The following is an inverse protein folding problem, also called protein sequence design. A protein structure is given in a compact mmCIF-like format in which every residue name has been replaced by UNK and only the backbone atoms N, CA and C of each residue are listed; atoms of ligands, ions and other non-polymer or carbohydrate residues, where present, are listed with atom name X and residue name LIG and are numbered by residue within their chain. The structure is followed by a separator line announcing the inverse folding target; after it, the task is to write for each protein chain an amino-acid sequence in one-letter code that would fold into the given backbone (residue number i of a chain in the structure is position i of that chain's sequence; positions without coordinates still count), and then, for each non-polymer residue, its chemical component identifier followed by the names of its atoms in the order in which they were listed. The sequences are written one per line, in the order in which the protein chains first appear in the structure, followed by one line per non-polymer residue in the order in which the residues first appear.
data_IF_999953237844
#
_entry.id   IF_999953237844
#
_cell.length_a   1.000
_cell.length_b   1.000
_cell.length_c   1.000
_cell.angle_alpha   90.00
_cell.angle_beta   90.00
_cell.angle_gamma   90.00
#
_symmetry.space_group_name_H-M   'P 1'
#
loop_
_entity.id
_entity.type
_entity.pdbx_description
1 polymer ?
#
# COMPACT_ATOMS: atom_id res chain seq x y z
N UNK A 1 35.83 -30.58 5.84
CA UNK A 1 35.53 -29.34 6.43
C UNK A 1 34.46 -29.85 8.24
N UNK A 2 35.15 -29.91 8.84
CA UNK A 2 34.44 -30.23 10.14
C UNK A 2 33.30 -29.34 10.66
N UNK A 3 31.84 -29.89 10.30
CA UNK A 3 30.59 -29.30 10.96
C UNK A 3 30.73 -28.84 12.09
N UNK A 4 31.71 -29.35 12.81
CA UNK A 4 31.46 -29.27 14.36
C UNK A 4 32.43 -27.46 14.88
N UNK A 5 33.29 -27.31 13.71
CA UNK A 5 34.17 -25.88 14.19
C UNK A 5 33.03 -24.60 13.95
N UNK A 6 32.87 -25.29 12.65
CA UNK A 6 31.47 -24.38 12.27
C UNK A 6 30.55 -24.16 13.61
N UNK A 7 29.60 -24.66 13.63
CA UNK A 7 28.98 -24.38 15.29
C UNK A 7 29.76 -24.12 15.96
N UNK A 8 30.49 -24.52 16.77
CA UNK A 8 31.10 -24.05 18.02
C UNK A 8 32.02 -22.39 17.49
N UNK A 9 31.92 -22.17 16.39
CA UNK A 9 32.23 -20.56 16.13
C UNK A 9 31.01 -19.50 15.72
N UNK A 10 29.93 -20.07 15.41
CA UNK A 10 28.52 -19.51 15.42
C UNK A 10 27.99 -19.55 16.76
N UNK A 11 28.54 -20.39 17.70
CA UNK A 11 27.81 -20.56 19.17
C UNK A 11 28.21 -19.39 20.25
N UNK A 12 29.49 -19.42 19.39
CA UNK A 12 30.76 -18.51 20.28
C UNK A 12 30.30 -16.88 19.88
N UNK A 13 30.30 -16.73 18.36
CA UNK A 13 29.35 -15.33 17.65
C UNK A 13 28.17 -15.24 18.77
N UNK A 14 27.14 -16.06 18.81
CA UNK A 14 26.07 -16.07 19.40
C UNK A 14 26.26 -15.33 21.51
N UNK A 15 27.03 -16.22 21.83
CA UNK A 15 27.04 -15.94 23.19
C UNK A 15 28.25 -14.52 23.18
N UNK A 16 28.92 -14.33 22.49
CA UNK A 16 29.52 -12.83 22.07
C UNK A 16 28.80 -11.80 22.18
N UNK A 17 27.67 -12.38 21.36
CA UNK A 17 26.21 -11.18 21.63
C UNK A 17 25.64 -11.34 22.56
N UNK A 18 26.35 -10.62 23.56
CA UNK A 18 25.65 -10.19 25.00
C UNK A 18 25.74 -8.47 24.56
N UNK A 19 24.40 -8.02 24.10
CA UNK A 19 23.98 -6.99 23.95
C UNK A 19 24.09 -5.78 24.84
N UNK A 20 24.60 -4.75 23.97
CA UNK A 20 24.18 -3.48 25.08
C UNK A 20 23.29 -3.13 24.25
N UNK A 21 21.95 -3.70 25.44
CA UNK A 21 21.13 -3.10 25.07
C UNK A 21 20.26 -1.41 24.89
N UNK A 22 21.23 -0.64 25.55
CA UNK A 22 20.99 0.66 25.08
C UNK A 22 21.67 0.62 23.74
N UNK A 23 22.12 0.48 22.80
CA UNK A 23 22.21 0.66 21.40
C UNK A 23 21.29 0.19 20.42
N UNK A 24 20.62 -1.29 21.00
CA UNK A 24 19.31 -1.88 20.19
C UNK A 24 18.19 -1.53 20.39
N UNK A 25 17.74 -0.90 21.39
CA UNK A 25 16.72 0.65 21.49
C UNK A 25 17.43 1.34 20.51
N UNK A 26 18.49 2.37 20.42
CA UNK A 26 18.90 3.60 19.32
C UNK A 26 18.17 2.84 18.14
N UNK A 27 18.62 1.33 17.54
CA UNK A 27 18.99 1.57 16.60
C UNK A 27 17.18 0.63 16.03
N UNK A 28 16.81 0.19 17.26
CA UNK A 28 15.23 -0.18 16.87
C UNK A 28 14.33 0.86 16.87
N UNK A 29 14.39 2.47 17.44
CA UNK A 29 13.81 3.36 17.29
C UNK A 29 14.37 4.52 16.58
N UNK A 30 15.20 4.32 15.92
CA UNK A 30 15.94 4.83 14.42
C UNK A 30 14.91 4.42 13.43
N UNK A 31 14.74 3.01 13.30
CA UNK A 31 14.10 2.10 12.32
C UNK A 31 12.71 2.39 12.08
N UNK A 32 12.39 2.36 13.67
CA UNK A 32 10.83 2.68 13.81
C UNK A 32 10.02 3.96 12.83
N UNK A 33 10.68 5.14 13.47
CA UNK A 33 11.18 6.27 12.85
C UNK A 33 11.42 6.79 10.78
N UNK A 34 11.82 5.84 11.35
CA UNK A 34 11.92 6.11 9.35
C UNK A 34 10.89 5.27 8.65
N UNK A 35 10.15 4.06 9.24
CA UNK A 35 8.75 3.09 9.01
C UNK A 35 7.84 4.10 9.28
N UNK A 36 7.82 4.74 10.48
CA UNK A 36 6.60 5.33 10.88
C UNK A 36 6.43 6.75 10.57
N UNK A 37 5.85 6.79 9.63
CA UNK A 37 5.38 8.61 9.45
C UNK A 37 4.43 9.08 10.06
N UNK A 38 4.56 9.97 11.00
CA UNK A 38 3.04 10.91 11.37
C UNK A 38 2.48 11.27 10.09
N UNK A 39 1.29 11.20 9.93
CA UNK A 39 0.60 11.98 9.25
C UNK A 39 0.37 13.48 9.51
N UNK A 40 1.27 14.54 9.17
CA UNK A 40 0.80 15.90 9.65
C UNK A 40 0.43 17.02 8.23
N UNK A 41 -0.40 17.47 8.47
CA UNK A 41 -0.93 18.95 7.15
C UNK A 41 -1.63 18.26 6.04
N UNK A 42 -0.54 18.82 5.01
CA UNK A 42 -0.46 18.31 3.37
C UNK A 42 -0.47 17.07 3.65
N UNK A 43 0.25 15.99 4.41
CA UNK A 43 0.45 14.61 4.03
C UNK A 43 -0.79 14.30 4.51
N UNK A 44 -1.54 14.51 5.24
CA UNK A 44 -3.52 13.64 5.40
C UNK A 44 -4.11 14.44 3.90
N UNK A 45 -4.06 15.15 3.19
CA UNK A 45 -4.70 15.49 2.23
C UNK A 45 -5.40 14.32 1.20
N UNK A 46 -3.79 13.76 0.76
CA UNK A 46 -4.46 12.39 -0.18
C UNK A 46 -5.42 11.03 0.71
N UNK A 47 -5.27 11.20 1.74
CA UNK A 47 -5.93 10.19 2.28
C UNK A 47 -7.53 10.44 3.27
N UNK A 48 -7.55 11.85 3.28
CA UNK A 48 -9.23 12.30 3.09
C UNK A 48 -9.39 12.54 1.81
N UNK A 49 -8.88 12.62 0.63
CA UNK A 49 -9.42 12.76 -0.35
C UNK A 49 -9.74 11.01 -0.76
N UNK A 50 -8.77 10.27 -0.46
CA UNK A 50 -9.44 8.70 -0.84
C UNK A 50 -10.15 8.41 -0.20
N UNK A 51 -10.99 8.79 1.56
CA UNK A 51 -12.08 8.59 1.78
C UNK A 51 -13.12 8.99 1.40
N UNK A 52 -12.89 10.39 0.68
CA UNK A 52 -14.17 11.16 0.27
C UNK A 52 -14.51 10.39 -1.03
N UNK A 53 -13.89 9.50 -1.79
CA UNK A 53 -13.57 9.00 -3.21
C UNK A 53 -14.46 7.83 -2.99
N UNK A 54 -13.57 6.80 -1.98
CA UNK A 54 -14.25 5.88 -1.39
C UNK A 54 -15.66 5.86 -0.65
N UNK A 55 -16.25 6.94 0.11
CA UNK A 55 -17.54 7.07 0.40
C UNK A 55 -18.39 7.31 -0.95
N UNK A 56 -17.91 8.25 -2.00
CA UNK A 56 -18.45 8.78 -3.46
C UNK A 56 -18.63 7.23 -4.26
N UNK A 57 -17.85 6.34 -4.04
CA UNK A 57 -17.81 5.41 -5.08
C UNK A 57 -18.88 3.98 -4.38
N UNK A 58 -18.47 3.76 -3.57
CA UNK A 58 -19.67 3.07 -2.38
C UNK A 58 -21.17 3.55 -2.68
N UNK A 59 -21.30 4.97 -2.25
CA UNK A 59 -22.58 5.10 -2.54
C UNK A 59 -23.34 4.90 -4.00
N UNK A 60 -22.53 5.44 -5.21
CA UNK A 60 -22.85 5.57 -6.54
C UNK A 60 -22.95 4.07 -6.71
N UNK A 61 -21.88 3.14 -6.67
CA UNK A 61 -22.12 2.13 -7.01
C UNK A 61 -23.05 0.99 -6.28
N UNK A 62 -23.14 1.35 -4.99
CA UNK A 62 -24.17 0.72 -4.32
C UNK A 62 -25.53 1.10 -5.14
N UNK A 63 -25.97 2.09 -4.85
CA UNK A 63 -27.25 2.84 -6.08
C UNK A 63 -27.29 2.55 -6.86
N UNK A 64 -26.70 2.41 -8.21
CA UNK A 64 -26.54 1.27 -9.45
C UNK A 64 -26.59 -0.19 -9.08
N UNK A 65 -26.41 -0.51 -8.40
CA UNK A 65 -26.46 -1.99 -7.83
C UNK A 65 -28.08 -2.30 -7.77
N UNK A 66 -28.83 -1.21 -7.16
CA UNK A 66 -30.05 -1.35 -6.58
C UNK A 66 -30.73 -1.12 -7.70
N UNK A 67 -30.82 -0.02 -7.91
CA UNK A 67 -31.52 1.32 -8.74
C UNK A 67 -31.93 0.61 -10.16
N UNK A 68 -30.71 0.37 -10.87
CA UNK A 68 -30.42 0.18 -12.36
C UNK A 68 -31.59 -1.09 -12.89
N UNK A 69 -31.38 -2.40 -12.21
CA UNK A 69 -32.14 -2.99 -12.21
C UNK A 69 -33.63 -3.27 -11.72
N UNK A 70 -34.23 -2.20 -10.94
CA UNK A 70 -35.66 -2.06 -10.66
C UNK A 70 -35.97 -1.19 -11.97
N UNK A 71 -35.24 -0.38 -12.37
CA UNK A 71 -35.49 0.81 -13.64
C UNK A 71 -35.40 -0.01 -14.82
N UNK A 72 -34.25 -0.94 -14.93
CA UNK A 72 -34.47 -1.60 -16.77
C UNK A 72 -34.49 -3.29 -16.08
N UNK A 73 -35.83 -3.92 -16.60
CA UNK A 73 -36.12 -4.99 -17.15
C UNK A 73 -35.36 -5.57 -17.92
N UNK A 74 -33.69 -6.27 -17.81
CA UNK A 74 -32.97 -6.24 -18.70
C UNK A 74 -31.34 -6.17 -18.63
N UNK A 75 -31.11 -5.30 -17.38
CA UNK A 75 -30.04 -5.03 -16.95
C UNK A 75 -28.94 -6.36 -16.41
N UNK A 76 -27.75 -6.64 -17.38
CA UNK A 76 -27.06 -7.67 -17.45
C UNK A 76 -27.06 -8.44 -15.78
N UNK A 77 -26.59 -9.30 -15.47
CA UNK A 77 -26.33 -9.72 -14.26
C UNK A 77 -24.62 -9.62 -13.42
N UNK A 78 -24.43 -9.88 -14.98
CA UNK A 78 -22.62 -9.28 -14.51
C UNK A 78 -22.27 -7.67 -14.23
N UNK A 79 -23.68 -7.52 -14.57
CA UNK A 79 -23.39 -5.54 -14.34
C UNK A 79 -23.81 -5.64 -12.59
N UNK A 80 -24.64 -6.03 -12.44
CA UNK A 80 -25.11 -6.33 -10.92
C UNK A 80 -23.95 -6.35 -10.36
N UNK A 81 -22.87 -7.36 -10.73
CA UNK A 81 -22.33 -7.97 -9.71
C UNK A 81 -20.85 -7.61 -9.53
N UNK A 82 -20.35 -6.69 -10.45
CA UNK A 82 -19.76 -5.79 -10.86
C UNK A 82 -19.90 -4.04 -10.15
N UNK A 83 -21.24 -4.08 -9.87
CA UNK A 83 -21.69 -2.67 -9.39
C UNK A 83 -21.71 -3.24 -7.98
N UNK A 84 -21.94 -4.07 -7.49
CA UNK A 84 -21.58 -4.86 -5.74
C UNK A 84 -20.56 -4.95 -5.10
N UNK A 85 -19.40 -5.37 -6.86
CA UNK A 85 -17.95 -5.57 -5.63
C UNK A 85 -17.44 -4.09 -5.82
N UNK A 86 -17.75 -3.18 -6.60
CA UNK A 86 -17.08 -1.73 -6.71
C UNK A 86 -17.67 -1.03 -5.45
N UNK A 87 -18.88 -1.34 -5.03
CA UNK A 87 -19.01 -0.81 -3.61
C UNK A 87 -18.52 -1.44 -2.63
N UNK A 88 -18.28 -2.48 -2.40
CA UNK A 88 -17.16 -3.38 -1.28
C UNK A 88 -16.00 -2.54 -1.33
N UNK A 89 -15.72 -2.19 -2.71
CA UNK A 89 -14.25 -2.00 -2.62
C UNK A 89 -14.00 -0.45 -2.23
N UNK A 90 -15.61 0.27 -2.68
CA UNK A 90 -15.42 1.00 -1.93
C UNK A 90 -15.46 1.30 -0.75
N UNK A 91 -15.97 0.46 0.09
CA UNK A 91 -16.16 0.39 1.47
C UNK A 91 -14.97 -0.20 2.28
N UNK A 92 -14.29 -0.66 1.65
CA UNK A 92 -12.77 -1.56 1.96
C UNK A 92 -12.38 -0.11 2.59
N UNK A 93 -11.96 0.92 0.82
CA UNK A 93 -10.69 1.81 0.89
C UNK A 93 -11.57 3.00 2.26
N UNK A 94 -12.75 3.12 2.06
CA UNK A 94 -13.12 4.30 3.35
C UNK A 94 -12.47 3.16 5.01
N UNK A 95 -12.72 2.27 4.57
CA UNK A 95 -12.21 1.59 6.37
C UNK A 95 -10.97 1.43 6.41
N UNK A 96 -9.69 1.62 5.51
CA UNK A 96 -8.70 1.44 5.42
C UNK A 96 -8.09 2.90 5.59
N UNK A 97 -8.47 3.58 4.68
CA UNK A 97 -8.26 5.15 5.09
C UNK A 97 -8.97 5.72 5.96
N UNK A 98 -9.81 5.57 6.71
CA UNK A 98 -10.59 5.52 7.96
C UNK A 98 -9.77 5.42 9.52
N UNK A 99 -9.27 4.20 9.23
CA UNK A 99 -8.12 3.19 10.10
C UNK A 99 -6.46 4.38 10.17
N UNK A 100 -6.47 4.71 8.88
CA UNK A 100 -5.08 5.26 8.48
C UNK A 100 -5.47 6.99 9.24
N UNK A 101 -6.02 7.27 9.27
CA UNK A 101 -6.42 8.40 9.55
C UNK A 101 -6.61 8.69 10.94
N UNK A 102 -7.12 7.46 11.41
CA UNK A 102 -7.52 7.19 12.83
C UNK A 102 -6.18 7.62 13.94
N UNK A 103 -5.34 5.86 13.45
CA UNK A 103 -3.83 6.36 13.56
C UNK A 103 -3.11 7.24 13.67
N UNK A 104 -3.35 8.03 12.78
CA UNK A 104 -2.09 8.80 12.58
C UNK A 104 -0.64 9.25 12.34
N UNK A 105 -0.26 8.02 12.01
CA UNK A 105 0.57 7.52 11.72
C UNK A 105 0.62 6.38 10.04
N UNK A 106 1.66 6.23 9.36
CA UNK A 106 1.20 5.04 8.07
C UNK A 106 2.62 5.05 8.64
N UNK A 107 2.76 3.22 8.74
CA UNK A 107 3.68 2.45 8.17
C UNK A 107 3.92 1.89 6.47
N UNK A 108 5.29 2.85 6.16
CA UNK A 108 5.64 3.33 4.34
C UNK A 108 5.66 1.57 3.82
N UNK A 109 6.07 0.98 4.78
CA UNK A 109 6.07 -0.45 4.36
C UNK A 109 5.30 -1.19 4.03
N UNK A 110 4.42 -1.28 4.89
CA UNK A 110 2.85 -2.06 4.62
C UNK A 110 1.63 -1.23 4.32
N UNK A 111 1.26 -0.23 4.10
CA UNK A 111 0.26 0.63 4.13
C UNK A 111 -0.08 1.35 2.72
N UNK A 112 1.65 1.70 2.16
CA UNK A 112 1.84 1.96 0.93
C UNK A 112 1.62 1.33 -0.44
N UNK A 113 2.10 -0.14 -0.41
CA UNK A 113 1.70 -0.79 -0.92
C UNK A 113 0.30 -1.46 -0.97
N UNK A 114 0.03 -1.61 0.03
CA UNK A 114 -1.59 -2.18 0.40
C UNK A 114 -3.08 -0.72 -0.56
N UNK A 115 -2.59 0.02 -0.10
CA UNK A 115 -3.00 1.20 -0.98
C UNK A 115 -2.82 1.03 -2.63
N UNK A 116 -1.39 1.23 -2.99
CA UNK A 116 -1.78 1.31 -4.25
C UNK A 116 -1.99 0.13 -5.37
N UNK A 117 -2.30 -1.25 -4.36
CA UNK A 117 -3.26 -2.21 -4.87
C UNK A 117 -4.06 -1.76 -4.92
N UNK A 118 -5.13 -1.15 -3.51
CA UNK A 118 -6.51 -1.27 -3.93
C UNK A 118 -6.82 0.09 -4.85
N UNK A 119 -6.17 0.98 -5.00
CA UNK A 119 -5.61 1.79 -6.41
C UNK A 119 -6.11 1.28 -7.47
N UNK A 120 -5.11 0.37 -7.81
CA UNK A 120 -5.50 -0.70 -8.82
C UNK A 120 -6.47 -1.35 -9.31
N UNK A 121 -7.23 -2.13 -8.42
CA UNK A 121 -7.84 -3.26 -7.99
C UNK A 121 -9.45 -2.22 -8.51
N UNK A 122 -9.38 -1.05 -8.17
CA UNK A 122 -10.57 -0.08 -8.10
C UNK A 122 -10.70 0.81 -9.36
N UNK A 123 -9.81 0.87 -9.74
CA UNK A 123 -9.64 1.56 -11.42
C UNK A 123 -9.97 0.74 -12.23
N UNK A 124 -9.46 -1.07 -12.18
CA UNK A 124 -9.46 -2.05 -12.95
C UNK A 124 -11.18 -2.11 -13.17
N UNK A 125 -12.06 -1.93 -11.96
CA UNK A 125 -13.53 -2.39 -11.98
C UNK A 125 -13.75 -1.07 -12.91
N UNK A 126 -13.15 0.22 -12.53
CA UNK A 126 -13.74 1.12 -12.92
C UNK A 126 -14.03 1.22 -14.30
N UNK A 127 -12.59 0.55 -15.19
CA UNK A 127 -12.33 0.00 -16.45
C UNK A 127 -13.33 -0.74 -17.05
N UNK A 128 -13.55 -1.96 -16.65
CA UNK A 128 -14.55 -3.16 -16.94
C UNK A 128 -16.23 -2.95 -16.32
N UNK A 129 -16.42 -1.76 -15.93
CA UNK A 129 -17.76 -1.01 -15.97
C UNK A 129 -18.21 0.19 -17.05
N UNK A 130 -16.76 0.66 -17.46
CA UNK A 130 -17.40 1.89 -18.51
C UNK A 130 -17.23 0.90 -19.80
N UNK A 131 -16.68 -0.38 -19.70
CA UNK A 131 -16.17 -0.76 -21.12
C UNK A 131 -17.82 -1.80 -21.23
N UNK A 132 -18.50 -2.20 -19.86
CA UNK A 132 -19.68 -2.69 -20.47
C UNK A 132 -20.61 -2.01 -20.25
N UNK A 133 -20.78 -0.64 -20.00
CA UNK A 133 -22.43 0.69 -20.55
C UNK A 133 -21.72 1.04 -21.51
N UNK A 134 -20.43 1.04 -22.10
CA UNK A 134 -20.19 1.54 -23.35
C UNK A 134 -20.52 0.78 -24.79
N UNK A 135 -20.17 -0.93 -24.13
CA UNK A 135 -21.03 -1.63 -25.38
C UNK A 135 -22.28 -1.24 -25.51
N UNK A 136 -22.66 -0.87 -24.32
CA UNK A 136 -24.19 -0.42 -25.11
C UNK A 136 -25.38 1.22 -25.35
N UNK A 137 -24.14 1.84 -25.15
CA UNK A 137 -24.27 3.44 -24.87
C UNK A 137 -24.01 3.56 -27.08
N UNK A 138 -24.71 4.46 -26.98
CA UNK A 138 -25.45 5.05 -28.72
C UNK A 138 -23.62 5.61 -29.62
N UNK A 139 -22.88 6.55 -28.62
CA UNK A 139 -21.77 7.08 -29.11
C UNK A 139 -20.52 6.75 -28.71
N UNK A 140 -19.68 6.30 -29.97
CA UNK A 140 -18.69 5.27 -30.01
C UNK A 140 -17.52 6.56 -29.34
N UNK A 141 -17.83 7.91 -29.78
CA UNK A 141 -17.03 9.06 -29.83
C UNK A 141 -16.82 9.18 -27.76
N UNK A 142 -17.81 8.93 -27.09
CA UNK A 142 -17.84 9.14 -25.30
C UNK A 142 -17.15 7.98 -24.90
N UNK A 143 -17.51 6.62 -25.49
CA UNK A 143 -17.02 5.38 -25.04
C UNK A 143 -15.04 5.76 -25.69
N UNK A 144 -14.42 5.80 -26.25
CA UNK A 144 -13.42 6.31 -26.81
C UNK A 144 -12.55 7.60 -25.63
N UNK A 145 -13.48 8.07 -25.45
CA UNK A 145 -12.61 9.49 -24.43
C UNK A 145 -13.14 8.80 -23.15
N UNK A 146 -13.97 8.08 -22.41
CA UNK A 146 -14.07 7.60 -21.25
C UNK A 146 -12.72 6.03 -20.71
N UNK A 147 -11.95 5.20 -22.00
CA UNK A 147 -11.46 4.59 -22.60
C UNK A 147 -9.97 5.14 -21.99
N UNK A 148 -9.81 6.47 -22.88
CA UNK A 148 -8.71 7.41 -23.27
C UNK A 148 -8.33 8.06 -21.17
N UNK A 149 -9.34 8.69 -20.40
CA UNK A 149 -8.93 9.11 -19.85
C UNK A 149 -8.54 8.15 -18.65
N UNK A 150 -9.65 6.68 -19.11
CA UNK A 150 -9.02 5.59 -17.70
C UNK A 150 -7.48 5.08 -17.74
N UNK A 151 -7.44 4.52 -19.12
CA UNK A 151 -5.62 4.90 -19.73
C UNK A 151 -4.97 5.66 -19.51
N UNK A 152 -5.09 6.60 -18.96
CA UNK A 152 -4.34 7.68 -18.15
C UNK A 152 -4.37 7.71 -16.92
N UNK A 153 -5.57 7.21 -16.45
CA UNK A 153 -5.49 6.78 -14.84
C UNK A 153 -4.72 5.32 -14.33
N UNK A 154 -4.51 4.59 -15.16
CA UNK A 154 -4.09 3.36 -15.45
C UNK A 154 -2.33 3.58 -14.99
N UNK A 155 -2.02 4.69 -15.95
CA UNK A 155 -1.04 4.76 -15.95
C UNK A 155 0.08 5.83 -15.10
N UNK A 156 -0.83 6.67 -14.19
CA UNK A 156 -0.68 6.98 -13.10
C UNK A 156 -0.84 6.60 -12.14
N UNK A 157 -1.59 5.41 -11.90
CA UNK A 157 -1.55 4.36 -11.16
C UNK A 157 -0.36 3.62 -10.56
N UNK A 158 -0.19 2.81 -11.98
CA UNK A 158 1.54 2.08 -12.29
C UNK A 158 2.73 2.65 -11.60
N UNK A 159 2.62 4.04 -12.14
CA UNK A 159 3.50 5.50 -11.59
C UNK A 159 4.15 5.19 -10.59
N UNK A 160 2.68 5.42 -9.44
CA UNK A 160 2.41 5.63 -7.90
C UNK A 160 3.03 3.97 -7.45
N UNK A 161 2.39 2.97 -8.17
CA UNK A 161 2.53 2.01 -7.79
C UNK A 161 4.10 1.92 -7.59
N UNK A 162 4.80 2.21 -8.99
CA UNK A 162 6.63 2.18 -8.79
C UNK A 162 7.62 2.86 -7.98
N UNK A 163 6.66 4.31 -7.64
CA UNK A 163 7.40 4.82 -6.85
C UNK A 163 7.09 3.90 -5.31
N UNK A 164 5.66 3.20 -5.23
CA UNK A 164 5.43 2.52 -3.92
C UNK A 164 7.14 1.76 -3.95
N UNK A 165 7.30 0.66 -4.94
CA UNK A 165 8.38 -0.29 -4.71
C UNK A 165 9.51 0.26 -4.45
N UNK A 166 10.04 1.35 -4.95
CA UNK A 166 10.96 2.48 -5.00
C UNK A 166 11.41 2.77 -3.45
N UNK A 167 10.66 3.07 -2.55
CA UNK A 167 10.93 3.74 -1.42
C UNK A 167 10.60 2.60 -0.52
N UNK A 168 10.11 1.61 -0.94
CA UNK A 168 10.31 0.28 0.02
C UNK A 168 11.34 -0.46 -0.13
N UNK A 169 12.31 -0.16 -1.26
CA UNK A 169 13.70 -1.04 -1.63
C UNK A 169 14.94 -0.31 -0.92
N UNK A 170 14.35 1.56 -1.02
CA UNK A 170 15.22 2.55 -0.21
C UNK A 170 14.84 1.82 1.15
N UNK A 171 13.99 1.85 1.83
CA UNK A 171 13.90 1.64 3.05
C UNK A 171 14.41 0.33 4.02
N UNK A 172 14.47 -0.55 3.03
CA UNK A 172 15.07 -1.71 3.38
C UNK A 172 16.79 -1.86 3.22
N UNK A 173 17.13 -0.68 1.80
CA UNK A 173 18.43 -0.51 1.75
C UNK A 173 19.25 0.40 3.27
N UNK A 174 18.30 1.50 3.52
CA UNK A 174 18.67 2.40 4.96
C UNK A 174 19.06 1.11 6.00
N UNK A 175 17.24 0.09 6.30
CA UNK A 175 17.85 -0.61 7.42
C UNK A 175 18.71 -1.79 7.22
N UNK A 176 19.16 -2.01 6.04
CA UNK A 176 20.16 -2.64 6.18
C UNK A 176 21.82 -2.26 6.11
N UNK A 177 21.91 -1.35 5.94
CA UNK A 177 22.99 -0.23 5.76
C UNK A 177 23.54 0.56 7.38
N UNK A 178 22.61 0.68 8.28
CA UNK A 178 22.12 1.07 9.43
C UNK A 178 22.54 -0.43 10.68
N UNK A 179 21.81 -1.55 9.86
CA UNK A 179 22.18 -2.86 10.14
C UNK A 179 23.87 -2.83 10.13
N UNK A 180 24.43 -2.50 9.63
CA UNK A 180 26.07 -3.09 9.22
C UNK A 180 26.24 -1.96 10.34
N UNK A 181 26.18 -0.66 9.84
CA UNK A 181 27.08 0.69 11.13
C UNK A 181 26.55 0.13 12.24
N UNK A 182 25.66 -0.28 12.93
CA UNK A 182 25.69 -1.17 14.07
C UNK A 182 26.90 -1.70 14.62
N UNK A 183 27.05 -3.07 13.56
CA UNK A 183 27.60 -4.04 13.46
C UNK A 183 29.30 -3.69 13.47
N UNK A 184 29.70 -2.54 12.96
CA UNK A 184 30.83 -1.84 12.92
C UNK A 184 31.36 -1.64 13.81
N UNK A 185 29.99 -0.51 14.58
CA UNK A 185 30.18 0.38 16.08
C UNK A 185 30.69 -0.53 17.06
N UNK A 186 29.77 -1.78 17.22
CA UNK A 186 29.74 -2.89 18.25
C UNK A 186 31.03 -3.94 17.77
N UNK A 187 31.74 -4.30 16.94
CA UNK A 187 33.39 -4.43 16.45
C UNK A 187 34.06 -3.38 17.35
N UNK A 188 34.38 -1.95 17.24
CA UNK A 188 35.05 -0.86 17.08
C UNK A 188 35.23 -1.04 18.85
N UNK A 189 33.99 -0.74 19.70
CA UNK A 189 33.72 -1.16 21.00
C UNK A 189 34.63 -2.14 21.61
N UNK A 190 34.19 -3.19 21.13
CA UNK A 190 34.73 -4.77 21.65
C UNK A 190 36.38 -4.96 21.37
N UNK A 191 37.28 -4.09 20.64
CA UNK A 191 38.40 -3.55 20.23
C UNK A 191 39.39 -3.20 21.20
N UNK A 192 38.21 -1.88 21.17
CA UNK A 192 38.79 -0.93 22.52
C UNK A 192 38.56 -1.29 23.65
N UNK A 193 38.14 -2.39 24.39
CA UNK A 193 37.67 -2.98 25.31
C UNK A 193 39.11 -4.16 25.56
N UNK A 194 40.20 -4.41 25.04
CA UNK A 194 40.73 -5.17 24.81
C UNK A 194 41.93 -4.58 25.30
#
# INVERSE_FOLDING_TARGET
MNSNAYQSFRDQLLESEQFNLSYKEKYEKEVQAMIERKLTGIIKLPHIIGLITGLVLTIFFGAFAIIVPILEKGFPFQGRFICAMGAVFGLITVIVEGRILKKGTINLKKDYLSRAGLDLVVLGILAILVFVISGGLLDRLMGVQMLALLLFGEVAVAVAMLQAVIVRSELNTREKLLGIEYRLAELAEQITKK
#
